data_IF_912303505077
#
_entry.id   IF_912303505077
#
_cell.length_a   1.000
_cell.length_b   1.000
_cell.length_c   1.000
_cell.angle_alpha   90.00
_cell.angle_beta   90.00
_cell.angle_gamma   90.00
#
_symmetry.space_group_name_H-M   'P 1'
#
loop_
_entity.id
_entity.type
_entity.pdbx_description
1 polymer ?
#
# COMPACT_ATOMS: atom_id res chain seq x y z
N UNK A 1 -31.36 20.83 -41.57
CA UNK A 1 -30.71 20.50 -40.88
C UNK A 1 -30.61 19.26 -40.28
N UNK A 2 -29.27 18.71 -40.75
CA UNK A 2 -28.98 17.21 -39.41
C UNK A 2 -28.55 17.83 -38.29
N UNK A 3 -28.67 16.79 -37.20
CA UNK A 3 -27.93 15.68 -37.36
C UNK A 3 -29.44 14.37 -36.39
N UNK A 4 -29.27 12.87 -36.38
CA UNK A 4 -29.60 12.23 -35.90
C UNK A 4 -28.01 11.67 -35.02
N UNK A 5 -27.88 11.78 -33.90
CA UNK A 5 -27.12 11.06 -33.04
C UNK A 5 -27.49 9.33 -32.81
N UNK A 6 -27.73 8.66 -33.07
CA UNK A 6 -27.75 6.88 -33.12
C UNK A 6 -26.96 6.90 -31.73
N UNK A 7 -27.35 6.58 -30.62
CA UNK A 7 -27.68 4.91 -30.02
C UNK A 7 -25.88 3.99 -29.73
N UNK A 8 -25.40 4.86 -28.97
CA UNK A 8 -24.08 4.35 -28.28
C UNK A 8 -24.28 3.99 -26.99
N UNK A 9 -25.67 4.13 -26.23
CA UNK A 9 -25.67 4.12 -24.70
C UNK A 9 -25.96 2.51 -23.91
N UNK A 10 -25.70 1.65 -25.66
CA UNK A 10 -25.84 -0.05 -24.63
C UNK A 10 -24.07 -1.02 -24.47
N UNK A 11 -23.58 -0.51 -25.48
CA UNK A 11 -22.13 -1.25 -26.09
C UNK A 11 -21.01 -0.92 -24.86
N UNK A 12 -20.90 0.25 -24.77
CA UNK A 12 -19.75 0.78 -24.07
C UNK A 12 -19.75 0.51 -22.56
N UNK A 13 -21.03 0.30 -21.64
CA UNK A 13 -20.79 -0.62 -20.86
C UNK A 13 -20.13 -1.74 -20.56
N UNK A 14 -20.31 -2.54 -21.83
CA UNK A 14 -19.96 -4.09 -21.46
C UNK A 14 -18.46 -3.99 -22.38
N UNK A 15 -17.94 -3.39 -23.25
CA UNK A 15 -16.91 -3.35 -24.23
C UNK A 15 -16.17 -2.81 -22.81
N UNK A 16 -15.94 -1.59 -22.01
CA UNK A 16 -15.25 -1.07 -20.81
C UNK A 16 -15.01 -2.41 -20.06
N UNK A 17 -16.30 -3.15 -19.41
CA UNK A 17 -16.45 -4.04 -18.31
C UNK A 17 -15.10 -4.90 -19.19
N UNK A 18 -15.14 -5.60 -20.23
CA UNK A 18 -14.48 -6.36 -21.20
C UNK A 18 -13.00 -5.55 -20.94
N UNK A 19 -12.55 -4.93 -21.29
CA UNK A 19 -11.50 -4.24 -20.96
C UNK A 19 -10.97 -3.91 -19.82
N UNK A 20 -11.84 -3.63 -18.89
CA UNK A 20 -10.81 -3.49 -17.57
C UNK A 20 -10.90 -4.97 -16.37
N UNK A 21 -11.44 -6.31 -17.37
CA UNK A 21 -11.45 -7.75 -16.94
C UNK A 21 -9.84 -8.40 -17.67
N UNK A 22 -9.79 -7.76 -18.68
CA UNK A 22 -8.54 -7.99 -20.01
C UNK A 22 -7.23 -7.12 -19.44
N UNK A 23 -7.62 -5.83 -18.76
CA UNK A 23 -6.58 -5.63 -18.26
C UNK A 23 -6.02 -5.96 -17.08
N UNK A 24 -7.05 -6.85 -15.94
CA UNK A 24 -6.65 -7.58 -14.92
C UNK A 24 -6.16 -8.69 -15.25
N UNK A 25 -5.88 -9.35 -15.94
CA UNK A 25 -5.94 -10.72 -17.15
C UNK A 25 -4.38 -10.76 -17.00
N UNK A 26 -3.87 -9.54 -17.72
CA UNK A 26 -2.88 -9.26 -18.12
C UNK A 26 -2.11 -8.82 -17.14
N UNK A 27 -2.19 -8.28 -16.19
CA UNK A 27 -1.60 -8.25 -15.17
C UNK A 27 -0.97 -9.33 -14.08
N UNK A 28 -1.97 -9.51 -13.75
CA UNK A 28 -2.01 -11.44 -13.26
C UNK A 28 -0.80 -12.14 -14.01
N UNK A 29 -1.06 -12.62 -15.58
CA UNK A 29 -0.26 -12.99 -16.45
C UNK A 29 0.98 -12.61 -15.99
N UNK A 30 1.18 -10.81 -15.98
CA UNK A 30 2.68 -11.06 -15.75
C UNK A 30 2.60 -11.19 -14.47
N UNK A 31 2.30 -10.81 -13.54
CA UNK A 31 2.90 -11.34 -12.41
C UNK A 31 2.94 -12.51 -11.91
N UNK A 32 2.45 -13.47 -12.67
CA UNK A 32 2.62 -15.00 -12.61
C UNK A 32 3.88 -15.18 -13.24
N UNK A 33 4.21 -14.83 -14.32
CA UNK A 33 5.32 -14.81 -15.97
C UNK A 33 6.49 -14.56 -15.08
N UNK A 34 6.23 -13.12 -14.02
CA UNK A 34 7.57 -12.61 -13.31
C UNK A 34 8.12 -12.78 -11.92
N UNK A 35 7.14 -14.10 -11.34
CA UNK A 35 7.23 -14.80 -10.16
C UNK A 35 8.02 -16.44 -10.46
N UNK A 36 7.67 -16.73 -11.79
CA UNK A 36 7.70 -18.28 -11.94
C UNK A 36 9.12 -18.18 -13.15
N UNK A 37 9.73 -16.79 -13.67
CA UNK A 37 10.78 -16.24 -13.87
C UNK A 37 11.96 -16.07 -12.83
N UNK A 38 11.32 -15.78 -11.69
CA UNK A 38 12.38 -15.57 -10.53
C UNK A 38 13.06 -14.15 -10.78
N UNK A 39 11.80 -13.29 -11.19
CA UNK A 39 12.82 -11.77 -11.29
C UNK A 39 11.51 -10.96 -10.68
N UNK A 40 11.70 -11.06 -9.65
CA UNK A 40 11.15 -10.18 -8.65
C UNK A 40 11.64 -9.03 -8.29
N UNK A 41 12.80 -8.55 -8.30
CA UNK A 41 13.56 -7.19 -8.69
C UNK A 41 13.66 -6.55 -9.68
N UNK A 42 12.90 -6.94 -10.77
CA UNK A 42 13.18 -6.30 -12.14
C UNK A 42 11.85 -5.00 -12.22
N UNK A 43 10.62 -4.60 -11.46
CA UNK A 43 9.80 -4.04 -11.88
C UNK A 43 9.55 -2.50 -11.03
N UNK A 44 10.86 -2.48 -10.25
CA UNK A 44 10.76 -1.03 -9.72
C UNK A 44 11.00 -0.50 -10.84
N UNK A 45 10.70 0.91 -11.54
CA UNK A 45 11.68 1.41 -12.72
C UNK A 45 12.37 2.15 -12.62
N UNK A 46 13.98 1.72 -12.88
CA UNK A 46 15.35 2.25 -13.06
C UNK A 46 14.75 3.33 -13.59
N UNK A 47 15.10 4.63 -12.53
CA UNK A 47 15.88 6.07 -12.77
C UNK A 47 17.18 5.75 -11.20
N UNK A 48 18.04 4.77 -11.39
CA UNK A 48 19.03 5.48 -12.09
C UNK A 48 20.48 5.48 -12.05
N UNK A 49 21.36 5.23 -12.59
CA UNK A 49 22.82 5.34 -13.07
C UNK A 49 24.07 4.03 -12.19
N UNK A 50 24.38 3.43 -13.22
CA UNK A 50 25.63 2.93 -13.51
C UNK A 50 26.22 2.16 -12.56
N UNK A 51 26.56 1.26 -12.61
CA UNK A 51 27.37 0.09 -11.80
C UNK A 51 28.53 0.46 -11.42
N UNK A 52 29.07 0.48 -10.16
CA UNK A 52 30.52 0.39 -9.52
C UNK A 52 30.74 -0.91 -8.63
N UNK A 53 31.77 -1.24 -8.62
CA UNK A 53 31.75 -3.01 -7.51
C UNK A 53 32.11 -2.21 -6.12
N UNK A 54 30.85 -1.41 -5.37
CA UNK A 54 31.40 -2.36 -3.71
C UNK A 54 29.55 -1.65 -3.44
N UNK A 55 29.34 -2.99 -2.75
CA UNK A 55 28.11 -3.54 -2.08
C UNK A 55 27.88 -2.45 -0.51
N UNK A 56 27.41 -1.05 -0.70
CA UNK A 56 26.59 -0.36 0.21
C UNK A 56 25.18 -0.96 -0.37
N UNK A 57 24.50 -1.90 0.15
CA UNK A 57 22.86 -1.82 0.68
C UNK A 57 22.40 -0.37 0.77
N UNK A 58 22.08 0.03 -0.32
CA UNK A 58 21.08 1.06 -0.02
C UNK A 58 19.45 1.15 0.86
N UNK A 59 19.40 1.17 2.02
CA UNK A 59 17.90 1.14 2.52
C UNK A 59 17.20 1.73 2.06
N UNK A 60 15.94 1.07 1.63
CA UNK A 60 14.56 1.40 1.38
C UNK A 60 14.49 2.21 2.26
N UNK A 61 13.97 3.52 2.18
CA UNK A 61 13.66 4.53 3.06
C UNK A 61 12.31 4.39 3.25
N UNK A 62 11.63 3.27 4.06
CA UNK A 62 9.86 3.18 4.80
C UNK A 62 9.98 4.11 5.70
N UNK A 63 9.02 4.51 5.35
CA UNK A 63 8.74 5.90 6.02
C UNK A 63 8.14 5.19 7.35
N UNK A 64 8.84 5.90 8.82
CA UNK A 64 9.07 5.10 9.75
C UNK A 64 7.14 5.25 10.41
N UNK A 65 6.36 5.77 10.01
CA UNK A 65 4.97 6.05 10.07
C UNK A 65 4.42 4.46 9.38
N UNK A 66 4.71 4.43 7.73
CA UNK A 66 4.41 3.13 7.66
C UNK A 66 4.82 2.17 8.07
N UNK A 67 5.93 1.72 8.46
CA UNK A 67 6.43 1.46 9.25
C UNK A 67 5.25 0.65 10.66
N UNK A 68 5.17 1.53 11.54
CA UNK A 68 4.50 1.52 12.69
C UNK A 68 3.25 1.54 12.35
N UNK A 69 2.53 1.68 10.95
CA UNK A 69 0.93 1.39 10.90
C UNK A 69 0.84 0.01 10.40
N UNK A 70 1.86 -0.39 9.57
CA UNK A 70 1.96 -1.90 9.62
C UNK A 70 1.84 -2.76 10.75
N UNK A 71 2.35 -2.56 11.83
CA UNK A 71 2.61 -3.56 12.93
C UNK A 71 0.81 -3.43 13.68
N UNK A 72 0.06 -2.05 13.66
CA UNK A 72 -1.03 -2.09 13.96
C UNK A 72 -2.12 -2.78 12.92
N UNK A 73 -1.84 -2.42 11.77
CA UNK A 73 -3.10 -3.37 10.55
C UNK A 73 -2.48 -5.30 10.91
N UNK A 74 -3.95 -5.77 11.30
CA UNK A 74 -3.53 -7.74 11.55
C UNK A 74 -3.26 -8.06 9.91
N UNK A 75 -2.65 -9.17 9.34
CA UNK A 75 -2.81 -9.49 8.57
C UNK A 75 -3.27 -10.88 8.67
N UNK A 76 -4.01 -11.14 8.01
CA UNK A 76 -5.23 -12.31 7.88
C UNK A 76 -4.63 -13.15 6.56
N UNK A 77 -5.20 -14.63 6.39
CA UNK A 77 -5.95 -15.07 5.20
C UNK A 77 -7.05 -14.83 4.90
N UNK A 78 -7.37 -14.59 3.39
CA UNK A 78 -8.47 -14.49 3.11
C UNK A 78 -9.74 -15.62 3.41
N UNK A 79 -9.20 -17.02 3.41
CA UNK A 79 -10.12 -17.99 4.22
C UNK A 79 -10.82 -17.76 6.02
N UNK A 80 -9.87 -16.84 6.39
CA UNK A 80 -10.09 -16.73 7.78
C UNK A 80 -11.44 -15.53 8.10
N UNK A 81 -12.03 -14.99 7.05
CA UNK A 81 -12.67 -13.82 7.34
C UNK A 81 -14.63 -14.51 6.73
N UNK A 82 -15.47 -13.73 7.84
CA UNK A 82 -16.60 -14.09 7.07
C UNK A 82 -17.27 -12.81 6.19
N UNK A 83 -17.92 -13.11 5.47
CA UNK A 83 -18.73 -12.63 4.05
C UNK A 83 -17.50 -10.83 3.84
N UNK A 84 -16.61 -11.42 3.03
CA UNK A 84 -15.42 -10.63 2.76
C UNK A 84 -15.98 -10.06 1.18
N UNK A 85 -15.31 -8.62 0.66
CA UNK A 85 -15.43 -8.49 -0.70
C UNK A 85 -14.77 -9.39 -1.95
N UNK A 86 -15.39 -10.24 -2.81
CA UNK A 86 -14.62 -10.65 -3.53
C UNK A 86 -13.04 -10.16 -4.61
N UNK A 87 -13.53 -8.98 -4.30
CA UNK A 87 -12.30 -8.57 -4.99
C UNK A 87 -11.94 -7.59 -4.33
N UNK A 88 -10.10 -6.85 -4.18
CA UNK A 88 -9.54 -6.21 -3.98
C UNK A 88 -9.73 -4.98 -4.58
N UNK A 89 -10.34 -3.37 -4.06
CA UNK A 89 -10.69 -2.60 -4.59
C UNK A 89 -9.05 -1.63 -5.36
N UNK A 90 -8.00 -2.23 -4.51
CA UNK A 90 -6.91 -1.64 -5.08
C UNK A 90 -6.14 -2.13 -6.21
N UNK A 91 -5.82 -3.38 -6.75
CA UNK A 91 -5.26 -4.45 -7.52
C UNK A 91 -6.13 -4.92 -8.80
N UNK A 92 -7.70 -4.53 -8.15
CA UNK A 92 -8.75 -5.29 -9.10
C UNK A 92 -8.96 -7.08 -9.22
N UNK A 93 -8.51 -7.22 -8.78
CA UNK A 93 -8.20 -8.67 -8.73
C UNK A 93 -8.91 -9.59 -7.17
N UNK A 94 -9.97 -10.83 -7.58
CA UNK A 94 -10.47 -11.36 -6.66
C UNK A 94 -9.16 -11.91 -5.84
N UNK A 95 -9.86 -12.03 -4.54
CA UNK A 95 -9.30 -12.80 -3.66
C UNK A 95 -9.44 -14.20 -3.76
N UNK A 96 -7.98 -14.88 -3.32
CA UNK A 96 -7.35 -16.18 -3.33
C UNK A 96 -7.82 -16.66 -1.81
N UNK A 97 -8.34 -18.31 -1.26
CA UNK A 97 -8.21 -18.41 0.03
C UNK A 97 -7.04 -18.54 0.39
N UNK A 98 -5.76 -18.66 0.02
CA UNK A 98 -4.36 -18.25 0.97
C UNK A 98 -3.96 -16.76 0.69
N UNK A 99 -4.59 -15.96 -0.14
CA UNK A 99 -4.31 -14.35 -0.33
C UNK A 99 -4.01 -13.98 1.21
N UNK A 100 -2.90 -13.25 2.03
CA UNK A 100 -2.61 -12.48 3.19
C UNK A 100 -2.88 -10.90 2.64
N UNK A 101 -4.40 -10.94 3.48
CA UNK A 101 -5.19 -9.56 3.27
C UNK A 101 -5.20 -8.94 4.65
N UNK A 102 -5.40 -7.22 4.77
CA UNK A 102 -5.42 -6.48 5.83
C UNK A 102 -6.84 -5.86 5.39
N UNK A 103 -7.47 -6.34 6.97
CA UNK A 103 -8.85 -5.54 7.16
C UNK A 103 -8.50 -4.34 7.82
N UNK A 104 -8.71 -3.00 7.43
CA UNK A 104 -8.84 -1.84 8.24
C UNK A 104 -9.67 -1.69 9.18
N UNK A 105 -9.13 -1.79 10.68
CA UNK A 105 -9.48 -1.51 12.11
C UNK A 105 -10.56 -0.41 12.08
N UNK A 106 -10.94 -0.02 11.27
CA UNK A 106 -11.42 2.11 11.03
C UNK A 106 -12.79 1.53 10.14
N UNK A 107 -12.31 1.35 8.99
CA UNK A 107 -13.41 1.25 8.40
C UNK A 107 -13.82 -0.38 7.75
N UNK A 108 -13.35 -1.01 8.14
CA UNK A 108 -13.39 -2.48 8.27
C UNK A 108 -13.10 -2.86 6.47
N UNK A 109 -13.47 -2.00 5.47
CA UNK A 109 -12.64 -2.46 4.01
C UNK A 109 -11.61 -3.36 4.24
N UNK A 110 -11.24 -4.26 3.23
CA UNK A 110 -10.44 -5.34 3.02
C UNK A 110 -9.57 -5.07 2.17
N UNK A 111 -8.03 -5.29 1.79
CA UNK A 111 -7.50 -5.52 0.51
C UNK A 111 -6.24 -6.30 0.33
N UNK A 112 -5.62 -6.84 -0.45
CA UNK A 112 -4.33 -7.17 -0.12
C UNK A 112 -3.22 -7.12 0.64
N UNK A 113 -2.93 -7.99 1.51
CA UNK A 113 -1.55 -7.09 2.30
C UNK A 113 -0.36 -5.99 1.47
N UNK A 114 -0.18 -6.77 0.34
CA UNK A 114 0.86 -5.97 -0.69
C UNK A 114 0.28 -4.10 -1.19
N UNK A 115 -0.65 -4.58 -1.27
CA UNK A 115 -1.33 -3.51 -2.07
C UNK A 115 -1.38 -2.24 -0.86
N UNK A 116 -1.85 -2.61 0.17
CA UNK A 116 -2.28 -1.25 1.02
C UNK A 116 -0.60 -0.80 1.81
N UNK A 117 0.33 -2.57 1.83
CA UNK A 117 1.48 -1.81 2.38
C UNK A 117 2.43 -1.07 1.26
N UNK A 118 2.17 -1.35 -0.06
CA UNK A 118 2.64 -0.39 -1.13
C UNK A 118 1.76 1.14 -1.41
N UNK A 119 0.88 1.40 -0.65
CA UNK A 119 0.12 2.16 -0.74
C UNK A 119 0.75 3.19 0.43
N UNK A 120 1.03 2.30 1.40
CA UNK A 120 1.59 3.41 2.81
C UNK A 120 3.20 3.45 2.55
N UNK A 121 3.75 2.67 1.48
CA UNK A 121 5.03 3.14 1.04
C UNK A 121 5.28 4.53 0.08
N UNK A 122 3.82 4.94 0.18
CA UNK A 122 4.30 6.15 -1.01
C UNK A 122 3.33 7.35 -0.05
N UNK A 123 3.29 7.18 0.62
CA UNK A 123 3.20 8.22 2.31
C UNK A 123 1.43 8.53 2.08
N UNK A 124 0.85 7.24 1.53
CA UNK A 124 -0.49 7.18 2.07
C UNK A 124 -1.39 6.47 2.93
N UNK A 125 -1.38 7.46 4.55
CA UNK A 125 -1.71 6.77 5.73
C UNK A 125 -3.53 6.77 5.46
N UNK A 126 -4.07 6.47 4.64
CA UNK A 126 -5.60 6.43 4.42
C UNK A 126 -6.03 5.26 3.83
N UNK A 127 -7.33 4.98 4.21
CA UNK A 127 -7.90 3.94 3.27
C UNK A 127 -8.18 4.54 1.64
N UNK A 128 -7.94 3.81 1.12
CA UNK A 128 -7.82 3.73 -0.79
C UNK A 128 -9.44 4.11 -0.98
N UNK A 129 -10.50 3.49 -0.20
CA UNK A 129 -11.75 3.39 -0.50
C UNK A 129 -12.58 4.78 0.18
N UNK A 130 -12.42 5.00 1.01
CA UNK A 130 -13.07 5.66 2.70
C UNK A 130 -12.26 7.01 2.81
N UNK A 131 -10.69 7.19 2.96
CA UNK A 131 -10.04 7.99 3.14
C UNK A 131 -10.04 8.25 4.69
N UNK A 132 -10.63 7.21 5.15
CA UNK A 132 -10.14 6.69 6.60
C UNK A 132 -9.29 6.73 7.27
N UNK A 133 -8.68 7.19 8.15
CA UNK A 133 -7.19 7.03 8.68
C UNK A 133 -6.78 5.65 9.21
N UNK A 134 -5.48 5.39 8.72
CA UNK A 134 -4.96 3.88 9.51
C UNK A 134 -5.24 3.97 11.07
N UNK A 135 -4.66 5.00 11.49
CA UNK A 135 -4.31 4.85 12.98
C UNK A 135 -6.04 5.53 13.32
N UNK A 136 -6.54 5.46 14.33
CA UNK A 136 -7.77 5.14 15.32
C UNK A 136 -8.12 6.56 16.05
N UNK A 137 -8.65 7.56 16.20
CA UNK A 137 -8.31 8.85 16.73
C UNK A 137 -7.94 8.77 18.13
N UNK A 138 -8.47 7.71 19.01
CA UNK A 138 -8.07 7.42 20.34
C UNK A 138 -6.68 6.50 20.85
N UNK A 139 -5.58 6.35 19.34
CA UNK A 139 -4.56 6.02 19.19
C UNK A 139 -3.87 6.97 19.32
N UNK A 140 -4.49 8.03 18.63
CA UNK A 140 -3.34 8.72 17.73
C UNK A 140 -2.11 9.52 18.56
N UNK A 141 -2.73 9.73 19.47
CA UNK A 141 -1.29 10.65 20.65
C UNK A 141 -0.01 9.47 20.94
N UNK A 142 -0.99 8.13 21.28
CA UNK A 142 0.49 7.15 21.41
C UNK A 142 0.99 7.03 19.77
N UNK A 143 0.17 7.23 18.87
CA UNK A 143 1.07 6.90 17.59
C UNK A 143 1.96 8.05 17.24
N UNK A 144 1.59 9.21 17.66
CA UNK A 144 2.34 10.37 17.28
C UNK A 144 4.18 10.74 18.27
N UNK A 145 3.33 10.26 19.86
CA UNK A 145 4.72 9.94 20.41
C UNK A 145 6.06 8.95 19.95
N UNK A 146 5.33 7.46 19.84
CA UNK A 146 6.09 6.45 18.86
C UNK A 146 6.98 7.25 17.53
N UNK A 147 6.26 7.89 17.12
CA UNK A 147 6.62 8.72 15.30
C UNK A 147 7.91 9.61 15.78
N UNK A 148 7.38 10.22 16.85
CA UNK A 148 8.53 11.76 17.61
C UNK A 148 9.93 10.84 17.95
N UNK A 149 9.71 9.68 19.00
CA UNK A 149 10.59 8.82 19.46
C UNK A 149 11.21 8.54 18.25
N UNK A 150 10.68 7.64 17.13
CA UNK A 150 11.47 6.92 16.05
C UNK A 150 11.99 7.60 14.66
N UNK A 151 11.39 9.00 14.71
CA UNK A 151 12.44 9.93 14.08
C UNK A 151 13.96 10.70 14.93
N UNK A 152 14.01 10.18 15.90
CA UNK A 152 15.37 10.48 16.19
C UNK A 152 15.59 12.07 16.89
N UNK A 153 14.44 12.69 16.79
CA UNK A 153 14.08 13.89 17.23
C UNK A 153 14.99 14.22 18.89
N UNK A 154 14.57 12.90 19.63
CA UNK A 154 14.54 13.68 21.16
C UNK A 154 16.32 13.95 21.27
N UNK A 155 17.27 13.56 20.68
CA UNK A 155 18.51 13.61 20.91
C UNK A 155 19.21 15.39 20.81
N UNK A 156 18.23 16.28 20.59
CA UNK A 156 18.51 17.87 20.63
C UNK A 156 18.34 18.21 22.09
N UNK A 157 17.63 17.44 22.47
CA UNK A 157 17.01 18.50 23.98
C UNK A 157 17.75 18.17 25.77
N UNK A 158 18.16 16.37 25.15
CA UNK A 158 18.61 15.78 26.03
C UNK A 158 20.11 16.52 26.60
N UNK A 159 20.92 16.68 25.08
CA UNK A 159 22.32 17.20 24.87
C UNK A 159 22.18 18.19 25.69
N UNK A 160 21.64 19.34 25.69
CA UNK A 160 21.31 20.78 26.46
C UNK A 160 21.35 20.68 27.54
N UNK A 161 20.75 19.99 28.10
CA UNK A 161 20.01 19.35 29.60
C UNK A 161 21.25 18.85 30.39
N UNK A 162 22.02 18.40 29.64
CA UNK A 162 23.21 17.70 30.12
C UNK A 162 24.17 18.60 30.09
N UNK A 163 25.13 19.78 29.40
CA UNK A 163 25.51 20.80 28.96
C UNK A 163 25.01 21.79 30.42
N UNK A 164 23.79 22.14 30.21
CA UNK A 164 23.50 23.10 31.60
C UNK A 164 23.23 22.47 32.54
N UNK A 165 23.40 21.26 32.69
CA UNK A 165 23.98 20.70 34.52
C UNK A 165 24.65 19.96 34.69
N UNK A 166 26.00 20.81 33.71
CA UNK A 166 27.74 20.33 34.28
C UNK A 166 28.15 21.76 34.37
N UNK A 167 27.75 22.94 34.51
CA UNK A 167 28.48 24.07 35.18
C UNK A 167 27.94 24.57 36.26
#
# INVERSE_FOLDING_TARGET
>A
MGFPLGYTDMYLPKLLLHIITILGFIKKLISTLFTLLGLEDFLEPEFSYLAGPESCSEPRFHSVSAALIREILPVVKYSEIVDPPEKCAVCLYEFELDDEIRRLRNCKHVFHRSCVDHWMDHDQMTCPLCRAGFVPDDMMEVFNEKLWLASGVSNYYEEYSYIASGL
#
